data_IF_909363284797
#
_entry.id   IF_909363284797
#
_cell.length_a   1.000
_cell.length_b   1.000
_cell.length_c   1.000
_cell.angle_alpha   90.00
_cell.angle_beta   90.00
_cell.angle_gamma   90.00
#
_symmetry.space_group_name_H-M   'P 1'
#
loop_
_entity.id
_entity.type
_entity.pdbx_description
1 polymer ?
#
# COMPACT_ATOMS: atom_id res chain seq x y z
N UNK A 1 -2.03 4.38 -23.79
CA UNK A 1 -2.58 3.40 -23.11
C UNK A 1 -3.12 4.17 -21.89
N UNK A 2 -5.02 3.55 -21.65
CA UNK A 2 -5.36 4.01 -20.61
C UNK A 2 -5.93 3.11 -19.86
N UNK A 3 -6.14 3.58 -18.47
CA UNK A 3 -6.41 2.49 -17.13
C UNK A 3 -7.55 2.42 -16.77
N UNK A 4 -8.49 1.40 -16.47
CA UNK A 4 -9.73 1.45 -15.76
C UNK A 4 -9.68 2.02 -14.28
N UNK A 5 -10.68 2.60 -14.39
CA UNK A 5 -10.99 2.79 -12.55
C UNK A 5 -11.07 1.29 -11.43
N UNK A 6 -11.60 0.19 -12.16
CA UNK A 6 -12.05 -0.61 -11.61
C UNK A 6 -11.28 -2.02 -11.54
N UNK A 7 -10.47 -2.28 -12.79
CA UNK A 7 -9.41 -3.16 -12.62
C UNK A 7 -8.26 -3.28 -13.81
N UNK A 8 -7.65 -4.04 -14.04
CA UNK A 8 -6.09 -4.15 -14.59
C UNK A 8 -6.17 -3.66 -16.25
N UNK A 9 -7.19 -3.46 -16.99
CA UNK A 9 -7.83 -2.97 -18.25
C UNK A 9 -6.85 -1.18 -19.08
N UNK A 10 -5.71 -1.86 -20.02
CA UNK A 10 -5.31 -1.30 -20.32
C UNK A 10 -6.44 -1.21 -22.41
N UNK A 11 -6.34 -0.03 -22.16
CA UNK A 11 -6.70 0.68 -23.95
C UNK A 11 -5.75 1.87 -24.33
N UNK A 12 -5.83 1.20 -25.80
CA UNK A 12 -5.19 1.97 -26.37
C UNK A 12 -5.59 3.03 -27.55
N UNK A 13 -5.70 4.63 -27.14
CA UNK A 13 -6.26 5.23 -27.36
C UNK A 13 -5.40 6.07 -28.61
N UNK A 14 -5.61 5.89 -29.61
CA UNK A 14 -5.36 6.46 -31.60
C UNK A 14 -4.72 7.64 -31.33
N UNK A 15 -3.36 8.21 -31.71
CA UNK A 15 -2.59 8.80 -32.28
C UNK A 15 -1.47 8.53 -33.11
N UNK A 16 -1.21 9.22 -34.19
CA UNK A 16 -0.95 8.50 -35.69
C UNK A 16 0.33 7.64 -35.11
N UNK A 17 0.31 6.27 -36.08
CA UNK A 17 0.52 5.25 -36.20
C UNK A 17 2.19 5.10 -36.52
N UNK A 18 3.21 4.49 -35.44
CA UNK A 18 4.58 3.80 -35.93
C UNK A 18 4.04 2.83 -37.06
N UNK A 19 4.65 2.85 -38.59
CA UNK A 19 4.42 1.82 -39.27
C UNK A 19 4.48 0.59 -38.83
N UNK A 20 5.15 0.39 -37.96
CA UNK A 20 4.60 -1.40 -37.38
C UNK A 20 3.32 -1.45 -36.24
N UNK A 21 2.83 -0.32 -36.09
CA UNK A 21 1.71 -0.48 -35.24
C UNK A 21 0.70 -1.52 -36.40
N UNK A 22 0.25 -1.07 -37.39
CA UNK A 22 -0.97 -1.70 -38.45
C UNK A 22 -0.47 -2.60 -38.70
N UNK A 23 0.76 -3.46 -38.82
CA UNK A 23 0.69 -5.10 -38.45
C UNK A 23 0.44 -6.04 -37.57
N UNK A 24 1.13 -5.13 -36.26
CA UNK A 24 0.88 -5.97 -34.48
C UNK A 24 -0.47 -5.36 -34.82
N UNK A 25 -1.31 -4.61 -34.80
CA UNK A 25 -2.80 -4.38 -34.41
C UNK A 25 -3.59 -5.68 -35.57
N UNK A 26 -3.25 -5.88 -36.67
CA UNK A 26 -3.57 -6.62 -37.93
C UNK A 26 -3.45 -8.07 -37.03
N UNK A 27 -2.38 -8.39 -37.05
CA UNK A 27 -2.08 -9.82 -36.12
C UNK A 27 -2.84 -10.37 -34.81
N UNK A 28 -2.97 -9.15 -34.31
CA UNK A 28 -3.54 -9.41 -33.31
C UNK A 28 -5.21 -9.47 -33.26
N UNK A 29 -5.55 -8.83 -33.81
CA UNK A 29 -7.11 -8.87 -34.35
C UNK A 29 -7.46 -10.15 -35.12
N UNK A 30 -6.86 -10.68 -36.10
CA UNK A 30 -6.44 -12.47 -36.52
C UNK A 30 -6.47 -13.27 -35.40
N UNK A 31 -5.52 -13.06 -34.52
CA UNK A 31 -5.41 -14.08 -33.10
C UNK A 31 -6.73 -14.18 -32.74
N UNK A 32 -7.91 -13.05 -32.22
CA UNK A 32 -8.79 -12.75 -31.21
C UNK A 32 -10.17 -13.42 -31.82
N UNK A 33 -9.83 -13.72 -33.21
CA UNK A 33 -10.71 -13.83 -33.95
C UNK A 33 -11.00 -15.17 -34.07
N UNK A 34 -9.82 -16.06 -34.08
CA UNK A 34 -9.43 -17.43 -34.20
C UNK A 34 -9.69 -18.10 -32.86
N UNK A 35 -9.49 -17.30 -31.83
CA UNK A 35 -9.67 -18.41 -30.49
C UNK A 35 -10.44 -17.79 -29.40
N UNK A 36 -10.56 -16.48 -29.30
CA UNK A 36 -12.12 -16.41 -28.80
C UNK A 36 -11.83 -16.25 -27.22
N UNK A 37 -10.63 -15.99 -26.83
CA UNK A 37 -10.30 -15.80 -25.31
C UNK A 37 -9.54 -14.30 -25.35
N UNK A 38 -10.19 -13.47 -23.91
CA UNK A 38 -9.38 -12.68 -23.52
C UNK A 38 -9.27 -12.50 -21.98
N UNK A 39 -7.80 -12.28 -21.40
CA UNK A 39 -7.16 -12.34 -20.10
C UNK A 39 -6.05 -11.45 -20.34
N UNK A 40 -6.08 -10.28 -20.04
CA UNK A 40 -4.73 -9.75 -19.29
C UNK A 40 -4.64 -10.38 -17.97
N UNK A 41 -3.22 -10.72 -17.85
CA UNK A 41 -2.23 -10.19 -17.60
C UNK A 41 -0.31 -9.82 -18.43
N UNK A 42 0.03 -9.63 -18.07
CA UNK A 42 1.58 -9.37 -18.88
C UNK A 42 2.30 -10.24 -19.36
N UNK A 43 2.86 -11.15 -20.53
CA UNK A 43 3.68 -12.21 -20.58
C UNK A 43 4.96 -12.42 -20.19
N UNK A 44 5.27 -12.00 -18.92
CA UNK A 44 6.08 -12.52 -18.59
C UNK A 44 5.99 -13.81 -17.59
N UNK A 45 4.84 -13.98 -17.15
CA UNK A 45 4.15 -14.87 -16.66
C UNK A 45 4.11 -16.34 -17.27
N UNK A 46 4.45 -16.95 -18.87
CA UNK A 46 4.50 -17.41 -19.76
C UNK A 46 3.06 -18.62 -19.88
N UNK A 47 3.39 -19.32 -20.78
CA UNK A 47 4.45 -20.06 -21.64
C UNK A 47 4.37 -19.97 -23.56
N UNK A 48 5.48 -19.57 -24.15
CA UNK A 48 6.16 -20.39 -25.21
C UNK A 48 7.72 -20.13 -24.94
N UNK A 49 8.55 -21.08 -25.93
CA UNK A 49 8.41 -22.52 -25.72
C UNK A 49 9.57 -22.80 -25.20
N UNK A 50 10.03 -23.76 -24.21
CA UNK A 50 11.50 -24.31 -23.74
C UNK A 50 12.23 -25.04 -24.36
N UNK A 51 13.26 -24.85 -25.00
CA UNK A 51 14.19 -25.44 -25.46
C UNK A 51 15.09 -26.43 -24.08
N UNK A 52 14.52 -27.55 -23.89
CA UNK A 52 15.94 -28.31 -23.64
C UNK A 52 16.56 -28.93 -24.46
N UNK A 53 17.92 -29.10 -24.45
CA UNK A 53 19.05 -29.61 -25.65
C UNK A 53 18.64 -31.29 -25.07
N UNK A 54 18.50 -31.63 -26.30
CA UNK A 54 18.22 -33.64 -26.79
C UNK A 54 18.10 -34.41 -25.83
N UNK A 55 19.16 -34.00 -24.97
CA UNK A 55 19.89 -35.35 -24.12
C UNK A 55 19.29 -34.86 -22.62
N UNK A 56 18.56 -33.84 -22.43
CA UNK A 56 18.68 -34.09 -20.93
C UNK A 56 17.78 -35.16 -20.11
N UNK A 57 18.24 -36.02 -19.27
CA UNK A 57 17.33 -36.80 -18.50
C UNK A 57 15.92 -36.39 -17.60
N UNK A 58 14.91 -36.68 -17.78
CA UNK A 58 13.53 -36.09 -17.52
C UNK A 58 13.70 -35.71 -15.90
N UNK A 59 14.57 -36.19 -15.32
CA UNK A 59 14.53 -35.79 -13.69
C UNK A 59 15.18 -34.60 -13.62
N UNK A 60 15.92 -34.21 -14.95
CA UNK A 60 16.93 -32.93 -14.43
C UNK A 60 16.40 -31.71 -15.06
N UNK A 61 14.94 -31.95 -16.02
CA UNK A 61 14.11 -31.13 -17.22
C UNK A 61 14.14 -29.62 -16.02
N UNK A 62 13.13 -29.84 -15.01
CA UNK A 62 12.41 -29.13 -14.01
C UNK A 62 13.11 -27.85 -13.50
N UNK A 63 14.98 -28.47 -13.31
CA UNK A 63 15.72 -27.62 -12.17
C UNK A 63 16.33 -26.60 -13.86
N UNK A 64 16.68 -27.46 -14.76
CA UNK A 64 16.89 -26.72 -16.06
C UNK A 64 16.28 -25.44 -16.30
N UNK A 65 14.87 -25.99 -16.61
CA UNK A 65 13.78 -24.92 -17.01
C UNK A 65 14.18 -23.49 -15.80
N UNK A 66 13.98 -24.23 -14.64
CA UNK A 66 14.09 -23.31 -13.68
C UNK A 66 15.20 -22.23 -13.72
N UNK A 67 16.10 -22.88 -14.07
CA UNK A 67 17.82 -21.83 -13.95
C UNK A 67 17.76 -21.21 -15.14
N UNK A 68 17.33 -21.68 -16.27
CA UNK A 68 17.50 -21.16 -17.89
C UNK A 68 16.41 -19.48 -17.66
N UNK A 69 15.17 -20.33 -16.68
CA UNK A 69 14.25 -18.68 -16.56
C UNK A 69 14.81 -18.16 -15.57
N UNK A 70 15.87 -18.31 -14.70
CA UNK A 70 16.08 -17.06 -13.71
C UNK A 70 17.55 -16.86 -14.43
N UNK A 71 18.31 -17.12 -15.11
CA UNK A 71 19.42 -16.82 -16.11
C UNK A 71 18.81 -15.67 -17.06
N UNK A 72 17.78 -16.24 -17.65
CA UNK A 72 17.59 -15.13 -19.15
C UNK A 72 16.53 -13.63 -17.97
N UNK A 73 15.97 -14.02 -17.57
CA UNK A 73 15.30 -12.99 -16.17
C UNK A 73 16.31 -12.21 -15.36
N UNK A 74 17.77 -12.86 -15.26
CA UNK A 74 18.72 -11.99 -14.48
C UNK A 74 19.35 -11.26 -15.68
N UNK A 75 19.57 -11.66 -16.84
CA UNK A 75 20.31 -10.89 -17.79
C UNK A 75 19.53 -9.95 -18.59
N UNK A 76 18.10 -10.07 -18.28
CA UNK A 76 17.12 -8.64 -18.85
C UNK A 76 17.20 -8.19 -17.95
N UNK A 77 16.97 -7.86 -16.65
CA UNK A 77 16.33 -7.61 -15.66
C UNK A 77 17.69 -7.30 -14.92
N UNK A 78 19.16 -7.46 -15.19
CA UNK A 78 20.02 -6.53 -14.41
C UNK A 78 19.74 -4.88 -14.70
N UNK A 79 19.55 -4.80 -16.10
CA UNK A 79 20.18 -3.48 -16.70
C UNK A 79 18.61 -2.73 -15.69
N UNK A 80 17.13 -3.38 -15.97
CA UNK A 80 16.24 -2.69 -15.30
C UNK A 80 16.09 -2.80 -13.89
N UNK A 81 17.02 -3.71 -12.87
CA UNK A 81 16.98 -3.94 -11.60
C UNK A 81 18.35 -2.66 -11.26
N UNK A 82 19.19 -2.40 -12.08
CA UNK A 82 20.37 -1.28 -11.39
C UNK A 82 19.18 -0.15 -11.83
N UNK A 83 18.87 0.03 -12.67
CA UNK A 83 17.84 1.39 -12.69
C UNK A 83 16.80 1.36 -11.50
N UNK A 84 16.17 0.60 -11.14
CA UNK A 84 15.15 0.61 -9.72
C UNK A 84 16.01 0.63 -9.08
N UNK A 85 16.92 0.01 -8.39
CA UNK A 85 17.99 0.14 -7.49
C UNK A 85 18.65 1.28 -7.48
N UNK A 86 18.91 2.35 -8.38
CA UNK A 86 19.33 3.37 -8.23
C UNK A 86 18.03 4.22 -8.00
N UNK A 87 17.16 4.58 -8.75
CA UNK A 87 15.38 5.05 -8.12
C UNK A 87 15.57 4.99 -6.59
N UNK A 88 15.58 3.76 -6.21
CA UNK A 88 15.04 3.31 -4.76
C UNK A 88 16.47 4.20 -3.90
N UNK A 89 17.52 4.03 -4.17
CA UNK A 89 18.87 4.82 -3.57
C UNK A 89 18.77 6.21 -3.20
N UNK A 90 17.93 6.65 -4.56
CA UNK A 90 18.39 7.90 -4.87
C UNK A 90 16.36 8.61 -3.77
N UNK A 91 15.68 7.62 -4.14
CA UNK A 91 14.86 8.33 -3.39
C UNK A 91 14.69 8.02 -1.86
N UNK A 92 15.58 6.96 -0.78
CA UNK A 92 15.85 7.05 0.47
C UNK A 92 17.01 8.02 0.57
N UNK A 93 17.89 8.46 -0.17
CA UNK A 93 18.81 9.58 -0.10
C UNK A 93 17.94 10.93 0.63
N UNK A 94 16.64 11.07 -0.34
CA UNK A 94 16.13 12.09 -0.09
C UNK A 94 14.84 12.07 0.30
N UNK A 95 14.07 11.06 1.04
CA UNK A 95 13.01 10.97 2.07
C UNK A 95 12.47 10.03 2.71
N UNK A 96 12.85 10.24 4.03
CA UNK A 96 12.70 9.41 5.02
C UNK A 96 11.36 9.06 5.09
N UNK A 97 9.78 8.97 4.56
CA UNK A 97 9.08 8.04 4.24
C UNK A 97 10.03 7.14 3.09
N UNK A 98 10.64 7.36 1.93
CA UNK A 98 10.46 6.47 1.02
C UNK A 98 12.04 5.12 1.79
N UNK A 99 12.95 5.89 2.51
CA UNK A 99 13.68 4.98 3.25
C UNK A 99 13.43 4.31 4.09
N UNK A 100 11.99 4.46 5.13
CA UNK A 100 11.37 3.59 5.59
C UNK A 100 10.44 2.80 5.20
N UNK A 101 9.78 2.86 3.54
CA UNK A 101 9.17 1.96 2.82
C UNK A 101 10.58 0.90 2.32
N UNK A 102 11.24 1.13 2.23
CA UNK A 102 12.57 0.51 1.87
C UNK A 102 13.05 -0.66 2.88
N UNK A 103 12.75 -0.33 3.89
CA UNK A 103 13.15 -1.02 5.30
C UNK A 103 12.26 -2.64 5.38
N UNK A 104 10.85 -2.24 4.72
CA UNK A 104 9.90 -3.51 4.16
C UNK A 104 10.49 -4.82 4.15
N UNK A 105 10.74 -5.58 4.20
CA UNK A 105 11.30 -7.29 4.59
C UNK A 105 9.85 -7.66 3.28
N UNK A 106 10.62 -8.71 2.02
CA UNK A 106 9.63 -9.06 1.33
C UNK A 106 8.50 -9.62 2.12
N UNK A 107 8.74 -10.94 2.90
CA UNK A 107 8.33 -11.36 3.80
C UNK A 107 6.55 -10.74 4.44
N UNK A 108 7.16 -9.10 4.87
CA UNK A 108 5.68 -8.39 5.27
C UNK A 108 5.30 -7.95 4.32
N UNK A 109 5.28 -7.86 2.43
CA UNK A 109 4.64 -8.15 1.96
C UNK A 109 3.93 -8.67 1.23
N UNK A 110 4.72 -10.16 1.08
CA UNK A 110 4.17 -11.43 0.14
C UNK A 110 3.44 -12.58 1.05
N UNK A 111 3.76 -12.47 2.59
CA UNK A 111 3.20 -13.50 2.80
C UNK A 111 2.04 -13.63 2.83
N UNK A 112 1.20 -14.86 2.57
CA UNK A 112 0.10 -15.65 2.39
C UNK A 112 -0.73 -15.90 3.80
N UNK A 113 -0.79 -14.82 4.58
CA UNK A 113 -1.52 -15.42 5.96
C UNK A 113 -2.65 -15.05 5.98
N UNK A 114 -3.09 -14.47 5.33
CA UNK A 114 -4.68 -13.68 5.00
C UNK A 114 -5.45 -12.30 5.69
N UNK A 115 -3.76 -11.61 6.44
CA UNK A 115 -4.08 -9.97 6.38
C UNK A 115 -3.86 -9.07 5.31
N UNK A 116 -3.38 -9.78 4.22
CA UNK A 116 -3.24 -8.53 3.31
C UNK A 116 -4.17 -9.29 1.97
N UNK A 117 -4.74 -8.52 0.80
CA UNK A 117 -5.42 -8.63 -0.71
C UNK A 117 -4.15 -8.94 -1.22
N UNK A 118 -3.97 -9.01 -2.09
CA UNK A 118 -3.31 -9.57 -3.78
C UNK A 118 -3.15 -7.61 -4.16
N UNK A 119 -3.84 -7.04 -4.00
CA UNK A 119 -4.33 -5.83 -4.24
C UNK A 119 -3.39 -4.95 -3.71
N UNK A 120 -3.24 -5.09 -2.36
CA UNK A 120 -3.20 -3.99 -1.07
C UNK A 120 -1.14 -4.87 -1.34
N UNK A 121 -1.05 -5.95 -1.39
CA UNK A 121 0.25 -6.57 -1.41
C UNK A 121 1.05 -6.04 -3.10
N UNK A 122 0.33 -5.91 -3.86
CA UNK A 122 0.82 -5.19 -4.84
C UNK A 122 0.86 -3.88 -5.16
N UNK A 123 0.27 -2.89 -4.24
CA UNK A 123 0.38 -1.60 -4.44
C UNK A 123 1.35 -1.04 -3.48
N UNK A 124 1.05 -1.79 -2.16
CA UNK A 124 2.73 -1.69 -1.28
C UNK A 124 3.83 -1.87 -1.85
N UNK A 125 4.25 -2.67 -2.60
CA UNK A 125 5.27 -3.47 -3.19
C UNK A 125 5.84 -2.34 -4.38
N UNK A 126 5.05 -1.58 -4.99
CA UNK A 126 5.02 -0.68 -6.16
C UNK A 126 5.30 0.57 -5.45
N UNK A 127 4.50 0.92 -3.89
CA UNK A 127 5.59 2.33 -3.32
C UNK A 127 6.74 2.00 -2.78
N UNK A 128 7.35 0.35 -2.17
CA UNK A 128 8.32 0.58 -2.05
C UNK A 128 9.91 0.52 -2.91
N UNK A 129 8.93 0.15 -4.14
CA UNK A 129 10.07 0.13 -5.24
C UNK A 129 9.91 1.26 -6.37
N UNK A 130 8.92 2.32 -5.56
CA UNK A 130 9.06 3.51 -6.41
C UNK A 130 8.09 3.50 -7.93
N UNK A 131 7.57 2.14 -7.80
CA UNK A 131 6.98 1.56 -9.51
C UNK A 131 5.54 2.02 -9.53
N UNK A 132 4.72 2.98 -8.64
CA UNK A 132 3.37 3.43 -8.86
C UNK A 132 3.21 4.03 -10.01
N UNK A 133 2.71 3.88 -11.11
CA UNK A 133 2.68 4.05 -12.22
C UNK A 133 1.97 5.93 -12.13
N UNK A 134 2.27 6.89 -11.87
CA UNK A 134 1.60 8.35 -11.85
C UNK A 134 1.32 8.67 -12.73
N UNK A 135 1.64 8.61 -14.29
CA UNK A 135 1.22 9.29 -15.51
C UNK A 135 0.06 8.49 -16.23
N UNK A 136 -0.76 8.79 -16.56
CA UNK A 136 -2.13 9.11 -17.29
C UNK A 136 -2.64 10.33 -18.44
N UNK A 137 -3.05 9.74 -19.34
CA UNK A 137 -3.41 10.74 -20.30
C UNK A 137 -4.31 12.04 -20.02
N UNK A 138 -4.05 13.28 -20.46
CA UNK A 138 -4.62 14.87 -19.80
C UNK A 138 -3.64 14.49 -18.65
N UNK A 139 -2.70 13.96 -18.07
CA UNK A 139 -1.90 14.90 -16.65
C UNK A 139 -1.24 15.83 -17.25
N UNK A 140 -1.94 17.18 -16.33
CA UNK A 140 -0.98 18.32 -17.02
C UNK A 140 0.73 18.17 -16.51
N UNK A 141 1.52 18.79 -17.53
CA UNK A 141 2.73 19.04 -17.27
C UNK A 141 3.64 19.15 -16.06
N UNK A 142 2.70 19.81 -14.96
CA UNK A 142 3.28 20.02 -14.06
C UNK A 142 3.28 19.26 -12.91
N UNK A 143 2.03 17.85 -13.15
CA UNK A 143 1.92 16.78 -12.63
C UNK A 143 1.24 17.25 -10.85
N UNK A 144 0.29 18.26 -11.26
CA UNK A 144 0.19 18.63 -9.71
C UNK A 144 -1.08 17.52 -9.10
N UNK A 145 -1.33 17.92 -7.80
CA UNK A 145 -1.76 16.83 -6.86
C UNK A 145 -3.56 17.42 -7.50
N UNK A 146 -4.28 16.55 -7.43
CA UNK A 146 -5.77 16.61 -7.78
C UNK A 146 -6.86 17.21 -6.56
N UNK A 147 -5.77 16.86 -5.54
CA UNK A 147 -6.98 17.60 -4.49
C UNK A 147 -6.71 19.22 -4.27
N UNK A 148 -7.91 19.30 -4.37
CA UNK A 148 -7.91 20.70 -4.34
C UNK A 148 -7.62 22.10 -3.42
N UNK A 149 -7.41 21.48 -2.38
CA UNK A 149 -6.33 21.77 -1.19
C UNK A 149 -4.57 21.63 -1.68
N UNK A 150 -4.57 20.88 -2.22
CA UNK A 150 -3.07 20.88 -2.57
C UNK A 150 -2.33 20.94 -3.80
N UNK A 151 -3.53 21.78 -5.10
CA UNK A 151 -3.22 21.79 -6.05
C UNK A 151 -1.77 22.44 -6.15
N UNK A 152 -1.11 23.45 -5.93
CA UNK A 152 -0.04 23.56 -5.93
C UNK A 152 0.96 22.55 -5.85
N UNK A 153 1.28 21.75 -5.10
CA UNK A 153 2.07 21.17 -5.71
C UNK A 153 2.41 19.25 -6.16
N UNK A 154 3.56 18.97 -6.76
CA UNK A 154 3.61 18.13 -7.42
C UNK A 154 3.45 16.60 -6.85
N UNK A 155 2.76 16.04 -7.59
CA UNK A 155 2.07 14.75 -6.96
C UNK A 155 3.33 13.38 -7.08
N UNK A 156 3.57 13.10 -6.40
CA UNK A 156 4.96 12.02 -5.62
C UNK A 156 4.14 11.04 -5.27
N UNK A 157 4.91 9.85 -5.42
CA UNK A 157 4.06 8.76 -3.99
C UNK A 157 4.08 9.31 -3.00
N UNK A 158 5.39 9.73 -2.23
CA UNK A 158 5.06 10.39 -0.95
C UNK A 158 4.29 11.55 -0.58
N UNK A 159 4.40 12.36 -1.80
CA UNK A 159 2.87 13.35 -1.34
C UNK A 159 1.58 12.57 -1.47
N UNK A 160 1.13 11.48 -2.35
CA UNK A 160 -0.34 10.97 -2.54
C UNK A 160 -0.28 10.22 -0.95
N UNK A 161 0.48 9.29 -0.53
CA UNK A 161 0.65 8.68 0.64
C UNK A 161 0.60 9.40 1.96
N UNK A 162 1.69 10.47 2.27
CA UNK A 162 1.67 11.48 3.35
C UNK A 162 2.04 12.67 3.32
N UNK A 163 2.46 13.21 2.41
CA UNK A 163 2.55 15.02 2.54
C UNK A 163 1.47 15.62 1.95
N UNK A 164 0.51 14.96 1.11
CA UNK A 164 -0.86 16.07 0.56
C UNK A 164 -1.74 15.83 1.93
N UNK A 165 -2.46 17.32 2.09
CA UNK A 165 -3.08 17.60 3.43
C UNK A 165 -4.62 16.60 3.45
N UNK A 166 -4.77 15.95 2.34
CA UNK A 166 -5.86 15.09 2.53
C UNK A 166 -5.31 13.60 3.10
N UNK A 167 -4.04 13.77 2.87
CA UNK A 167 -2.90 12.27 3.48
C UNK A 167 -2.88 12.58 5.15
N UNK A 168 -2.69 13.47 4.79
CA UNK A 168 -2.54 13.61 6.24
C UNK A 168 -3.40 13.46 7.75
N UNK A 169 -4.65 14.13 6.95
CA UNK A 169 -6.36 14.43 7.14
C UNK A 169 -6.61 12.71 7.58
N UNK A 170 -6.40 11.83 6.98
CA UNK A 170 -6.73 10.82 6.73
C UNK A 170 -5.67 9.92 7.54
N UNK A 171 -4.18 10.21 7.99
CA UNK A 171 -3.85 9.68 9.08
C UNK A 171 -3.99 10.40 10.20
N UNK A 172 -5.17 11.22 10.12
CA UNK A 172 -5.04 12.13 12.12
C UNK A 172 -6.20 11.37 12.16
N UNK A 173 -6.92 10.51 11.70
CA UNK A 173 -8.43 9.51 11.43
C UNK A 173 -8.23 8.78 12.83
N UNK A 174 -7.02 8.36 12.60
CA UNK A 174 -6.71 7.37 13.46
C UNK A 174 -5.21 6.95 14.16
N UNK A 175 -4.09 7.69 14.29
CA UNK A 175 -2.74 7.84 14.83
C UNK A 175 -3.47 8.28 16.28
N UNK A 176 -3.89 9.12 16.76
CA UNK A 176 -4.25 9.72 17.79
C UNK A 176 -4.71 8.62 18.66
N UNK A 177 -5.70 7.69 18.39
CA UNK A 177 -6.20 6.60 18.50
C UNK A 177 -4.93 5.68 19.18
N UNK A 178 -4.04 5.37 18.66
CA UNK A 178 -3.12 4.64 18.57
C UNK A 178 -2.12 5.48 19.83
N UNK A 179 -2.23 6.39 19.59
CA UNK A 179 -1.22 6.86 20.26
C UNK A 179 -1.70 7.23 21.75
N UNK A 180 -3.19 7.40 21.46
CA UNK A 180 -3.54 7.50 23.14
C UNK A 180 -3.53 9.41 22.94
N UNK A 181 -3.13 10.07 22.24
CA UNK A 181 -3.26 11.39 21.51
C UNK A 181 -3.08 11.58 20.57
N UNK A 182 -3.60 13.28 20.32
CA UNK A 182 -2.91 13.96 19.53
C UNK A 182 -1.19 14.06 19.28
N UNK A 183 -0.88 13.71 17.94
CA UNK A 183 0.77 13.94 17.55
C UNK A 183 0.93 15.04 17.52
N UNK A 184 2.11 15.72 18.59
CA UNK A 184 2.90 16.88 17.57
C UNK A 184 3.45 16.47 16.60
N UNK A 185 4.08 18.06 15.54
CA UNK A 185 4.94 17.92 14.42
C UNK A 185 6.21 16.96 14.29
N UNK A 186 6.78 17.23 15.46
CA UNK A 186 8.22 16.62 16.09
C UNK A 186 7.55 14.52 16.34
N UNK A 187 6.58 14.08 16.84
CA UNK A 187 6.44 13.24 16.99
C UNK A 187 5.75 12.62 15.60
N UNK A 188 5.39 13.18 14.87
CA UNK A 188 4.82 12.73 13.46
C UNK A 188 6.19 12.54 12.52
N UNK A 189 7.23 13.31 12.78
CA UNK A 189 8.54 13.00 12.23
C UNK A 189 9.23 11.88 12.47
N UNK A 190 8.82 11.44 13.94
CA UNK A 190 9.72 10.52 14.28
C UNK A 190 8.68 9.16 14.17
N UNK A 191 7.93 9.43 13.61
CA UNK A 191 6.34 7.97 13.31
C UNK A 191 6.48 7.89 12.16
N UNK A 192 6.95 8.41 10.89
CA UNK A 192 7.73 8.65 9.35
C UNK A 192 7.91 7.29 9.02
N UNK A 193 8.93 6.71 9.96
CA UNK A 193 10.37 5.79 9.26
C UNK A 193 8.57 4.45 9.57
N UNK A 194 8.30 4.35 10.97
CA UNK A 194 7.22 3.17 11.26
C UNK A 194 5.44 3.03 10.50
N UNK A 195 5.59 4.45 10.13
CA UNK A 195 4.35 4.46 9.08
C UNK A 195 4.49 3.74 7.31
N UNK A 196 6.16 4.44 7.27
CA UNK A 196 5.94 3.90 5.88
C UNK A 196 6.84 2.28 5.78
N UNK A 197 7.47 1.67 7.01
CA UNK A 197 7.68 0.43 6.84
C UNK A 197 6.73 -0.34 7.52
N UNK A 198 5.66 0.09 7.82
CA UNK A 198 4.66 -0.74 8.40
C UNK A 198 4.65 -1.64 9.91
N UNK A 199 6.03 -0.99 10.47
CA UNK A 199 6.47 -1.51 11.54
C UNK A 199 5.89 -1.06 12.72
N UNK A 200 5.42 -1.54 13.51
CA UNK A 200 4.70 -0.82 14.86
C UNK A 200 5.45 0.18 15.84
N UNK A 201 5.44 1.02 16.08
CA UNK A 201 6.12 2.31 17.04
C UNK A 201 6.34 0.95 18.37
N UNK A 202 7.38 1.34 19.35
CA UNK A 202 6.82 1.22 20.92
C UNK A 202 5.51 1.55 21.07
N UNK A 203 4.51 0.81 21.91
CA UNK A 203 3.17 1.31 22.41
C UNK A 203 3.47 2.48 23.48
N UNK A 204 2.66 3.48 22.74
CA UNK A 204 2.50 4.47 23.77
C UNK A 204 2.18 4.30 24.88
N UNK A 205 2.91 5.03 26.35
CA UNK A 205 2.42 4.57 27.43
C UNK A 205 0.83 5.31 27.74
N UNK A 206 -0.05 6.03 27.10
CA UNK A 206 -1.23 6.74 27.27
C UNK A 206 -1.90 5.91 26.93
N UNK A 207 -1.58 5.02 25.72
CA UNK A 207 -2.39 3.61 24.82
C UNK A 207 -2.81 2.48 26.07
N UNK A 208 -1.18 2.39 26.59
CA UNK A 208 -1.62 1.53 27.81
C UNK A 208 -2.07 1.55 28.80
N UNK A 209 -2.22 3.15 29.66
CA UNK A 209 -3.11 3.81 30.56
C UNK A 209 -4.35 3.80 30.10
N UNK A 210 -4.76 3.56 28.41
CA UNK A 210 -5.87 3.75 28.39
C UNK A 210 -6.88 2.22 28.77
N UNK A 211 -5.56 1.15 27.66
CA UNK A 211 -6.05 -0.15 28.29
C UNK A 211 -6.15 -1.15 29.57
N UNK A 212 -5.56 0.15 30.05
CA UNK A 212 -5.69 -0.76 31.36
C UNK A 212 -7.25 -0.82 32.17
N UNK A 213 -7.83 0.10 31.97
CA UNK A 213 -9.35 0.08 31.70
C UNK A 213 -10.27 -1.17 31.72
N UNK A 214 -10.06 -1.72 30.61
CA UNK A 214 -10.83 -2.68 30.02
C UNK A 214 -9.80 -4.33 29.86
N UNK A 215 -7.91 -3.84 30.39
CA UNK A 215 -6.98 -5.15 29.38
C UNK A 215 -6.64 -5.19 31.14
N UNK A 216 -6.54 -5.90 32.28
CA UNK A 216 -6.17 -5.97 33.00
C UNK A 216 -4.30 -6.15 33.28
N UNK A 217 -4.08 -6.59 32.36
CA UNK A 217 -2.56 -7.09 32.50
C UNK A 217 -2.00 -7.62 30.90
N UNK A 218 -1.09 -6.14 30.85
CA UNK A 218 -0.42 -6.42 29.59
C UNK A 218 0.97 -7.45 29.48
N UNK A 219 0.40 -8.03 28.48
CA UNK A 219 1.90 -8.76 28.16
C UNK A 219 2.07 -8.72 26.76
N UNK A 220 3.20 -9.58 26.35
CA UNK A 220 4.30 -9.43 25.18
C UNK A 220 3.43 -9.70 24.00
N UNK A 221 2.07 -10.17 23.78
CA UNK A 221 1.37 -11.12 23.26
C UNK A 221 0.21 -10.08 22.29
N UNK A 222 0.63 -8.48 23.42
CA UNK A 222 -0.70 -7.87 23.54
C UNK A 222 0.15 -6.70 22.54
N UNK A 223 1.77 -6.47 22.58
CA UNK A 223 2.31 -5.89 21.53
C UNK A 223 2.17 -6.22 19.63
N UNK A 224 2.63 -8.06 20.16
CA UNK A 224 2.12 -8.81 18.47
C UNK A 224 0.84 -8.15 18.12
N UNK A 225 -0.45 -7.95 19.27
CA UNK A 225 -1.41 -7.86 18.54
C UNK A 225 -2.10 -5.87 18.33
N UNK A 226 -1.06 -5.58 18.76
CA UNK A 226 -0.79 -4.13 18.82
C UNK A 226 -0.02 -3.72 16.49
N UNK A 227 1.15 -4.84 16.77
CA UNK A 227 1.32 -4.86 15.46
C UNK A 227 0.64 -5.28 14.42
N UNK A 228 -0.03 -6.33 14.59
CA UNK A 228 -1.02 -6.28 13.74
C UNK A 228 -2.11 -5.02 13.13
N UNK A 229 -2.40 -4.76 14.28
CA UNK A 229 -3.68 -3.49 14.30
C UNK A 229 -2.49 -2.57 13.27
N UNK A 230 -1.65 -2.04 13.72
CA UNK A 230 -0.78 -0.98 13.18
C UNK A 230 -0.61 -1.51 11.04
N UNK A 231 -0.54 -2.90 11.20
CA UNK A 231 -0.13 -3.25 9.93
C UNK A 231 -1.30 -3.42 9.08
N UNK A 232 -2.53 -3.69 9.08
CA UNK A 232 -3.55 -3.40 8.65
C UNK A 232 -4.09 -1.58 8.60
N UNK A 233 -3.88 -1.34 9.81
CA UNK A 233 -4.53 0.42 9.17
C UNK A 233 -3.20 1.26 8.72
N UNK A 234 -2.31 0.90 8.60
CA UNK A 234 -0.85 1.51 7.65
C UNK A 234 -0.95 1.32 6.06
N UNK A 235 -1.60 0.26 6.27
CA UNK A 235 -1.68 -0.54 4.94
C UNK A 235 -2.63 -0.26 4.37
N UNK A 236 -4.02 -0.24 5.24
CA UNK A 236 -5.39 0.60 4.45
C UNK A 236 -5.37 1.66 4.36
N UNK A 237 -4.61 3.22 4.84
CA UNK A 237 -4.11 4.23 4.77
C UNK A 237 -3.55 4.21 3.21
N UNK A 238 -2.39 3.89 2.80
CA UNK A 238 -2.00 3.81 1.84
C UNK A 238 -2.92 3.29 0.86
N UNK A 239 -3.53 2.80 0.78
CA UNK A 239 -3.78 1.99 -0.44
C UNK A 239 -5.12 2.55 -0.65
N UNK A 240 -6.02 3.11 0.33
CA UNK A 240 -7.32 4.04 0.42
C UNK A 240 -6.87 5.20 -0.13
N UNK A 241 -5.56 6.40 -0.17
CA UNK A 241 -5.15 6.94 -0.75
C UNK A 241 -4.82 6.67 -1.83
N UNK A 242 -4.42 5.83 -2.66
CA UNK A 242 -3.74 5.55 -3.62
C UNK A 242 -4.88 5.40 -4.51
N UNK A 243 -6.26 4.63 -3.84
CA UNK A 243 -7.75 4.17 -4.74
C UNK A 243 -8.10 5.38 -4.73
N UNK A 244 -8.25 6.09 -3.85
CA UNK A 244 -8.87 7.38 -3.95
C UNK A 244 -8.23 8.33 -5.17
N UNK A 245 -6.86 8.81 -5.19
CA UNK A 245 -6.53 9.18 -6.49
C UNK A 245 -6.36 8.66 -7.88
N UNK A 246 -6.85 7.80 -7.52
CA UNK A 246 -7.11 6.94 -9.37
C UNK A 246 -8.81 6.81 -9.50
N UNK A 247 -9.64 7.51 -8.25
CA UNK A 247 -10.53 7.61 -9.30
C UNK A 247 -11.18 8.76 -9.16
N UNK A 248 -10.27 9.55 -8.41
CA UNK A 248 -10.46 11.13 -9.07
C UNK A 248 -10.00 11.58 -10.43
N UNK A 249 -8.60 10.64 -11.05
CA UNK A 249 -7.98 11.13 -12.37
C UNK A 249 -8.64 9.90 -13.30
N UNK A 250 -9.35 9.09 -13.52
CA UNK A 250 -9.86 7.90 -14.10
C UNK A 250 -11.39 7.99 -13.90
N UNK A 251 -11.92 8.25 -13.04
CA UNK A 251 -13.12 8.26 -12.60
C UNK A 251 -14.41 9.69 -12.50
N UNK A 252 -13.11 11.14 -12.64
CA UNK A 252 -13.66 12.10 -12.23
C UNK A 252 -14.09 12.21 -11.30
N UNK A 253 -14.25 11.60 -10.02
CA UNK A 253 -15.08 11.25 -8.99
C UNK A 253 -14.05 12.67 -7.53
N UNK A 254 -15.09 13.40 -7.09
CA UNK A 254 -14.29 14.59 -6.28
C UNK A 254 -14.76 14.19 -5.47
N UNK A 255 -13.42 13.54 -4.50
CA UNK A 255 -13.54 13.55 -3.18
C UNK A 255 -13.06 14.38 -1.86
N UNK A 256 -13.84 14.66 -1.32
CA UNK A 256 -13.67 15.33 -0.09
C UNK A 256 -12.63 14.41 1.54
N UNK A 257 -12.11 14.98 2.09
CA UNK A 257 -10.99 14.54 3.21
C UNK A 257 -12.48 14.07 4.27
N UNK A 258 -13.19 14.07 4.61
CA UNK A 258 -14.38 13.66 5.46
C UNK A 258 -14.83 12.30 4.70
N UNK A 259 -14.97 11.84 3.32
CA UNK A 259 -15.38 11.06 2.49
C UNK A 259 -13.62 10.09 2.32
N UNK A 260 -12.63 10.81 2.47
CA UNK A 260 -11.80 9.63 2.45
C UNK A 260 -11.58 9.19 4.16
N UNK A 261 -11.66 10.32 4.75
CA UNK A 261 -11.50 9.47 6.34
C UNK A 261 -12.44 8.46 6.30
N UNK A 262 -13.95 8.18 6.09
CA UNK A 262 -15.13 7.43 6.20
C UNK A 262 -14.43 6.22 5.22
N UNK A 263 -13.91 5.99 4.16
CA UNK A 263 -13.40 5.28 3.22
C UNK A 263 -12.44 4.48 4.02
N UNK A 264 -11.27 4.78 4.70
CA UNK A 264 -10.66 4.38 5.30
C UNK A 264 -10.99 3.10 6.09
N UNK A 265 -11.78 4.40 7.05
CA UNK A 265 -12.17 4.00 8.46
C UNK A 265 -13.14 2.27 8.11
N UNK A 266 -14.03 2.05 7.19
CA UNK A 266 -15.06 1.57 6.89
C UNK A 266 -13.94 -0.10 6.19
N UNK A 267 -13.02 0.55 5.69
CA UNK A 267 -11.76 -0.91 5.05
C UNK A 267 -11.09 -1.16 6.08
N UNK A 268 -10.28 -0.27 6.81
CA UNK A 268 -9.01 -0.79 8.18
C UNK A 268 -10.35 -1.59 9.05
N UNK A 269 -11.71 -1.36 9.54
CA UNK A 269 -12.28 -1.87 10.39
C UNK A 269 -12.89 -3.58 9.86
N UNK A 270 -13.24 -3.36 8.28
CA UNK A 270 -14.03 -4.88 7.59
C UNK A 270 -12.44 -5.46 7.94
N UNK A 271 -11.33 -5.16 7.71
CA UNK A 271 -10.19 -5.92 7.31
C UNK A 271 -9.74 -6.24 8.73
N UNK A 272 -9.64 -5.59 10.21
CA UNK A 272 -9.18 -5.85 11.37
C UNK A 272 -10.32 -7.03 11.70
N UNK A 273 -11.74 -6.62 11.72
CA UNK A 273 -12.13 -7.63 12.25
C UNK A 273 -12.74 -9.22 11.24
N UNK A 274 -11.85 -9.32 10.00
CA UNK A 274 -11.84 -10.16 9.58
C UNK A 274 -10.77 -11.24 9.88
N UNK A 275 -8.99 -10.35 9.89
CA UNK A 275 -8.27 -11.27 10.43
C UNK A 275 -8.45 -11.37 11.93
N UNK A 276 -9.18 -10.74 12.38
CA UNK A 276 -9.60 -11.63 14.15
C UNK A 276 -10.54 -12.56 13.80
N UNK A 277 -11.88 -12.39 13.01
CA UNK A 277 -12.00 -14.06 13.13
C UNK A 277 -11.24 -15.06 12.82
N UNK A 278 -10.59 -14.79 10.95
CA UNK A 278 -9.80 -15.59 10.69
C UNK A 278 -8.85 -16.11 11.75
N UNK A 279 -7.93 -15.51 12.87
CA UNK A 279 -7.06 -15.58 13.57
C UNK A 279 -7.66 -16.85 14.71
N UNK A 280 -8.88 -16.27 15.23
CA UNK A 280 -9.38 -17.24 16.33
C UNK A 280 -10.22 -18.44 15.45
N UNK A 281 -10.36 -18.33 14.27
CA UNK A 281 -10.64 -19.50 13.92
C UNK A 281 -9.73 -20.47 13.77
N UNK A 282 -8.73 -20.65 14.40
CA UNK A 282 -7.38 -21.53 13.94
C UNK A 282 -6.55 -21.79 15.79
N UNK A 283 -6.92 -23.04 15.95
CA UNK A 283 -6.77 -23.26 17.59
C UNK A 283 -4.58 -23.02 17.68
N UNK A 284 -3.90 -22.77 16.73
CA UNK A 284 -2.78 -22.06 16.76
C UNK A 284 -2.85 -20.71 17.00
N UNK A 285 -3.20 -19.90 16.52
CA UNK A 285 -3.62 -18.38 16.24
C UNK A 285 -4.69 -17.78 17.04
N UNK A 286 -5.57 -18.59 17.90
CA UNK A 286 -6.43 -18.47 18.47
C UNK A 286 -6.10 -17.54 19.81
N UNK A 287 -5.41 -17.64 20.28
CA UNK A 287 -4.54 -16.18 21.71
C UNK A 287 -4.30 -15.33 20.97
N UNK A 288 -3.53 -15.22 20.14
CA UNK A 288 -3.55 -13.82 18.91
C UNK A 288 -4.62 -13.36 18.76
N UNK A 289 -5.87 -13.70 17.46
CA UNK A 289 -6.48 -13.38 17.65
C UNK A 289 -7.39 -13.16 18.71
N UNK A 290 -7.29 -13.25 19.98
CA UNK A 290 -8.26 -12.80 20.76
C UNK A 290 -7.81 -11.17 21.48
N UNK A 291 -6.23 -11.57 21.85
CA UNK A 291 -5.44 -10.30 21.86
C UNK A 291 -5.43 -9.07 20.68
N UNK A 292 -5.45 -9.51 19.82
CA UNK A 292 -6.16 -8.45 18.54
C UNK A 292 -7.66 -8.03 18.69
N UNK A 293 -8.51 -8.66 19.15
CA UNK A 293 -10.08 -8.24 19.67
C UNK A 293 -9.99 -7.16 20.63
N UNK A 294 -9.34 -7.56 21.70
CA UNK A 294 -9.11 -7.05 23.02
C UNK A 294 -8.42 -5.77 22.54
N UNK A 295 -7.18 -5.40 21.97
CA UNK A 295 -6.45 -4.34 21.85
C UNK A 295 -7.55 -3.20 20.61
N UNK A 296 -8.07 -3.97 20.14
CA UNK A 296 -8.72 -3.34 18.82
C UNK A 296 -9.95 -2.45 19.52
N UNK A 297 -10.85 -3.38 20.13
CA UNK A 297 -11.40 -2.89 21.24
C UNK A 297 -11.63 -1.16 22.00
N UNK A 298 -10.19 -1.03 22.66
CA UNK A 298 -9.38 -0.47 23.25
C UNK A 298 -9.29 0.91 21.97
N UNK A 299 -8.94 0.62 20.91
CA UNK A 299 -8.10 1.13 19.98
C UNK A 299 -9.72 2.18 19.35
N UNK A 300 -10.70 1.19 19.27
CA UNK A 300 -12.10 1.64 18.24
C UNK A 300 -12.80 2.89 19.94
N UNK A 301 -12.19 2.04 21.13
CA UNK A 301 -12.99 3.24 22.25
C UNK A 301 -12.41 4.53 22.66
N UNK A 302 -11.39 4.59 21.96
CA UNK A 302 -10.64 5.70 21.98
C UNK A 302 -11.24 7.01 20.98
N UNK A 303 -12.06 7.96 22.00
CA UNK A 303 -12.96 9.37 21.39
C UNK A 303 -11.75 10.02 20.86
N UNK A 304 -11.89 11.37 19.97
CA UNK A 304 -11.20 12.16 20.03
C UNK A 304 -11.68 13.35 20.87
N UNK A 305 -12.79 12.86 21.82
CA UNK A 305 -13.33 13.83 22.61
C UNK A 305 -12.18 14.40 24.17
N UNK A 306 -11.52 13.33 24.66
CA UNK A 306 -10.54 13.78 25.56
C UNK A 306 -9.44 14.15 25.30
N UNK A 307 -9.10 14.69 24.28
CA UNK A 307 -7.60 14.99 23.68
C UNK A 307 -7.55 16.47 23.45
N UNK A 308 -8.55 17.24 23.43
CA UNK A 308 -8.93 18.88 23.40
C UNK A 308 -8.70 19.30 24.37
N UNK A 309 -9.33 18.80 25.46
CA UNK A 309 -9.30 19.78 26.80
C UNK A 309 -8.10 20.35 27.38
N UNK A 310 -6.75 19.78 27.02
CA UNK A 310 -5.91 20.63 27.22
C UNK A 310 -5.20 21.37 26.16
N UNK A 311 -5.83 21.35 25.36
CA UNK A 311 -5.18 22.77 24.45
C UNK A 311 -5.84 24.08 24.53
N UNK A 312 -7.06 23.89 25.33
CA UNK A 312 -7.67 25.57 25.59
C UNK A 312 -7.48 26.33 26.88
N UNK A 313 -6.51 25.81 27.77
CA UNK A 313 -6.55 26.36 29.27
C UNK A 313 -5.31 27.67 29.25
N UNK A 314 -4.78 27.98 28.09
CA UNK A 314 -3.24 28.77 28.30
C UNK A 314 -3.76 30.24 27.60
N UNK A 315 -4.76 30.49 27.59
CA UNK A 315 -4.62 32.08 27.02
C UNK A 315 -6.22 32.83 27.85
N UNK A 316 -5.50 33.13 29.05
CA UNK A 316 -6.61 34.35 29.46
C UNK A 316 -5.76 34.37 30.89
N UNK A 317 -4.53 35.15 30.83
CA UNK A 317 -4.32 35.96 31.93
C UNK A 317 -3.33 37.23 31.54
N UNK A 318 -3.12 38.42 31.13
CA UNK A 318 -3.04 39.59 31.28
C UNK A 318 -3.68 40.50 30.56
N UNK A 319 -4.20 41.47 31.50
CA UNK A 319 -4.86 42.62 30.99
C UNK A 319 -3.26 43.46 31.54
#
# INVERSE_FOLDING_TARGET
MQQDARSWTWSVVNRDPDPQFDEDAQQLKFEQRTTGLAFEPTPLLHPTPWTATRETRSSKLRQIIRKSRSKRIRKRLTVSIKRVLEKMDLGAQHSAWARGAQNQHPEQIWQIDGMLTDYQRWTLYRICTRTLNLYHEGWPENRQCTYQMCTKNIETIEHIVWECSRAQDVWQEWLPKWLGHYPHREELDRLIPHLASRTAPTVSPKFVDEASRTIPYWESGHDEALQVIWSIWTTCTQCTLWIIRNREIFENENISGQEAKRRLTKLADFQTQAVIKGLTSRPNTYELGFRVAECYAVFRAIEDGELGLLSGKNQKETV
#
